data_IF_657734812996
#
_entry.id   IF_657734812996
#
_cell.length_a   1.000
_cell.length_b   1.000
_cell.length_c   1.000
_cell.angle_alpha   90.00
_cell.angle_beta   90.00
_cell.angle_gamma   90.00
#
_symmetry.space_group_name_H-M   'P 1'
#
loop_
_entity.id
_entity.type
_entity.pdbx_description
1 polymer ?
#
# COMPACT_ATOMS: atom_id res chain seq x y z
N UNK A 1 -17.40 -8.06 2.78
CA UNK A 1 -16.51 -6.80 2.19
C UNK A 1 -16.20 -6.36 3.07
N UNK A 2 -15.11 -6.32 3.85
CA UNK A 2 -14.33 -5.23 4.95
C UNK A 2 -13.81 -3.89 3.80
N UNK A 3 -14.22 -2.77 4.14
CA UNK A 3 -12.78 -1.81 3.94
C UNK A 3 -12.05 -1.73 5.18
N UNK A 4 -10.71 -2.09 4.19
CA UNK A 4 -9.61 -1.32 5.02
C UNK A 4 -8.66 -0.27 4.52
N UNK A 5 -8.25 0.26 6.03
CA UNK A 5 -7.52 1.58 5.01
C UNK A 5 -6.23 1.34 5.46
N UNK A 6 -5.47 1.33 4.59
CA UNK A 6 -4.25 0.80 4.19
C UNK A 6 -2.91 2.42 4.07
N UNK A 7 -2.11 2.26 5.01
CA UNK A 7 -1.21 3.49 4.94
C UNK A 7 0.16 2.55 4.56
N UNK A 8 0.47 3.60 3.31
CA UNK A 8 1.47 3.37 2.86
C UNK A 8 2.67 4.36 2.54
N UNK A 9 3.78 4.16 2.13
CA UNK A 9 4.95 4.81 1.44
C UNK A 9 5.32 4.01 0.27
N UNK A 10 5.41 4.54 -0.83
CA UNK A 10 5.95 4.09 -2.56
C UNK A 10 7.30 5.08 -2.62
N UNK A 11 8.47 4.24 -2.85
CA UNK A 11 9.03 4.76 -3.27
C UNK A 11 10.14 4.44 -4.27
N UNK A 12 10.64 5.45 -5.06
CA UNK A 12 11.30 5.06 -6.48
C UNK A 12 12.62 3.99 -6.24
N UNK A 13 12.70 2.84 -6.88
CA UNK A 13 13.33 1.46 -6.92
C UNK A 13 14.76 1.78 -6.46
N UNK A 14 15.51 1.56 -5.42
CA UNK A 14 16.55 1.39 -5.36
C UNK A 14 17.03 3.30 -4.94
N UNK A 15 16.25 3.99 -4.77
CA UNK A 15 16.36 4.80 -4.54
C UNK A 15 15.52 5.65 -2.87
N UNK A 16 15.68 6.56 -2.66
CA UNK A 16 14.96 6.63 -0.96
C UNK A 16 14.04 7.89 -1.19
N UNK A 17 13.72 8.37 -2.75
CA UNK A 17 12.72 9.31 -3.07
C UNK A 17 11.25 8.86 -3.06
N UNK A 18 10.68 9.46 -1.98
CA UNK A 18 9.39 8.82 -2.32
C UNK A 18 8.39 9.43 -3.23
N UNK A 19 8.07 8.47 -4.07
CA UNK A 19 7.20 8.65 -5.11
C UNK A 19 5.55 9.10 -4.85
N UNK A 20 4.87 8.12 -3.64
CA UNK A 20 3.70 8.40 -3.07
C UNK A 20 3.79 7.96 -1.49
N UNK A 21 2.40 8.58 -0.94
CA UNK A 21 2.37 8.73 0.47
C UNK A 21 0.92 8.75 0.63
N UNK A 22 0.43 7.95 1.51
CA UNK A 22 -0.93 8.04 2.05
C UNK A 22 -1.39 7.11 2.73
N UNK A 23 -3.16 6.94 2.58
CA UNK A 23 -3.81 6.04 3.23
C UNK A 23 -4.54 5.84 1.61
N UNK A 24 -4.84 4.38 1.38
CA UNK A 24 -5.65 4.29 0.69
C UNK A 24 -6.66 3.46 1.50
N UNK A 25 -7.96 3.42 1.07
CA UNK A 25 -9.22 2.49 1.14
C UNK A 25 -9.54 1.62 0.15
N UNK A 26 -9.21 0.35 0.24
CA UNK A 26 -9.28 -1.16 0.15
C UNK A 26 -10.25 -1.77 0.41
N UNK A 27 -11.47 -2.20 -0.45
CA UNK A 27 -12.47 -3.31 -0.61
C UNK A 27 -11.85 -4.90 -0.55
N UNK A 28 -11.67 -5.30 0.51
CA UNK A 28 -11.17 -6.63 0.48
C UNK A 28 -12.08 -7.62 1.47
N UNK A 29 -11.76 -9.05 1.78
CA UNK A 29 -12.08 -9.86 2.98
C UNK A 29 -10.77 -10.05 3.83
N UNK A 30 -9.49 -9.69 4.00
CA UNK A 30 -9.12 -9.88 4.70
C UNK A 30 -7.73 -8.62 4.49
N UNK A 31 -7.41 -8.14 5.52
CA UNK A 31 -6.13 -7.27 5.72
C UNK A 31 -5.17 -7.39 5.52
N UNK A 32 -4.56 -8.78 5.11
CA UNK A 32 -3.78 -9.39 4.14
C UNK A 32 -3.56 -9.33 2.70
N UNK A 33 -5.07 -9.28 1.84
CA UNK A 33 -5.12 -8.86 0.37
C UNK A 33 -5.53 -7.39 0.06
N UNK A 34 -5.95 -6.63 1.26
CA UNK A 34 -6.09 -5.42 1.42
C UNK A 34 -4.31 -4.95 0.95
N UNK A 35 -3.15 -5.65 1.74
CA UNK A 35 -1.97 -4.76 1.54
C UNK A 35 -1.20 -5.36 0.28
N UNK A 36 -1.57 -6.44 -0.12
CA UNK A 36 -1.34 -7.22 -1.33
C UNK A 36 -1.84 -6.19 -2.68
N UNK A 37 -3.03 -5.72 -2.73
CA UNK A 37 -3.66 -4.88 -3.60
C UNK A 37 -2.82 -3.58 -3.43
N UNK A 38 -2.66 -2.36 -2.37
CA UNK A 38 -1.70 -1.58 -2.62
C UNK A 38 -0.29 -1.73 -3.16
N UNK A 39 0.08 -3.37 -3.13
CA UNK A 39 1.18 -2.79 -3.24
C UNK A 39 1.63 -3.38 -5.08
N UNK A 40 -0.02 -4.17 -5.01
CA UNK A 40 0.31 -4.03 -6.75
C UNK A 40 0.18 -3.19 -7.48
N UNK A 41 -1.01 -2.22 -6.68
CA UNK A 41 -1.30 -0.77 -7.55
C UNK A 41 0.33 0.00 -7.78
N UNK A 42 1.35 -0.34 -7.05
CA UNK A 42 2.49 0.03 -6.97
C UNK A 42 3.88 -0.40 -7.63
N UNK A 43 3.27 -1.62 -8.18
CA UNK A 43 4.21 -2.73 -9.15
C UNK A 43 5.08 -1.56 -10.08
N UNK A 44 6.19 -2.35 -9.26
CA UNK A 44 7.27 -1.00 -9.59
C UNK A 44 8.14 -0.61 -8.96
N UNK A 45 7.52 -0.35 -8.04
CA UNK A 45 8.46 0.62 -6.84
C UNK A 45 8.61 -0.46 -5.64
N UNK A 46 9.15 0.14 -4.56
CA UNK A 46 9.10 -0.13 -3.39
C UNK A 46 8.72 0.03 -2.82
N UNK A 47 7.56 -0.51 -1.90
CA UNK A 47 6.52 0.13 -1.08
C UNK A 47 6.39 -0.24 0.16
N UNK A 48 6.36 0.40 1.25
CA UNK A 48 6.00 -0.05 2.44
C UNK A 48 4.61 0.18 3.18
N UNK A 49 4.05 -1.00 3.85
CA UNK A 49 3.16 -0.39 4.57
C UNK A 49 3.72 -0.42 5.74
N UNK A 50 2.57 0.69 6.43
CA UNK A 50 2.65 1.14 7.66
C UNK A 50 1.95 0.23 9.07
N UNK A 51 0.39 1.12 8.07
CA UNK A 51 -0.43 0.08 9.03
C UNK A 51 -1.76 -0.53 8.38
N UNK A 52 -2.47 -1.27 8.66
CA UNK A 52 -3.43 -1.56 8.26
C UNK A 52 -5.06 -1.73 9.30
N UNK A 53 -5.62 -0.64 9.00
CA UNK A 53 -6.75 -0.94 9.66
C UNK A 53 -8.43 -1.56 9.50
#
# INVERSE_FOLDING_TARGET
MKVYKVTYTAYEKGSCMVVSEGVMPVHTSSSYEAEETVKAMFSGLEVIIRHTD
#
